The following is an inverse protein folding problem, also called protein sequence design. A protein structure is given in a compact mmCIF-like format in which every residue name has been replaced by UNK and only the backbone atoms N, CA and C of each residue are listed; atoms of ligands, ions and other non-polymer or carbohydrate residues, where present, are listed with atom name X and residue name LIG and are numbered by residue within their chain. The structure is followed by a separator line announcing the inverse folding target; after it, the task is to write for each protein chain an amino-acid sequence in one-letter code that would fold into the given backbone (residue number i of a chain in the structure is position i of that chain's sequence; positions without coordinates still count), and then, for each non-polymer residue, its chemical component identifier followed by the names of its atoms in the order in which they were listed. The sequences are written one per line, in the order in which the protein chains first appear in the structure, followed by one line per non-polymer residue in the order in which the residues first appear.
data_IF_358011308489
#
_entry.id   IF_358011308489
#
_cell.length_a   1.000
_cell.length_b   1.000
_cell.length_c   1.000
_cell.angle_alpha   90.00
_cell.angle_beta   90.00
_cell.angle_gamma   90.00
#
_symmetry.space_group_name_H-M   'P 1'
#
loop_
_entity.id
_entity.type
_entity.pdbx_description
1 polymer ?
#
# COMPACT_ATOMS: atom_id res chain seq x y z
N UNK A 1 19.50 -17.03 45.50
CA UNK A 1 20.29 -17.95 44.58
C UNK A 1 19.66 -19.50 44.91
N UNK A 2 18.76 -20.09 44.25
CA UNK A 2 18.67 -21.37 44.24
C UNK A 2 19.52 -22.11 42.92
N UNK A 3 19.72 -23.12 43.45
CA UNK A 3 20.52 -24.31 42.35
C UNK A 3 19.37 -24.95 41.00
N UNK A 4 20.33 -25.05 39.92
CA UNK A 4 20.10 -25.74 38.71
C UNK A 4 19.52 -27.05 39.13
N UNK A 5 18.53 -27.89 38.98
CA UNK A 5 18.75 -28.99 38.71
C UNK A 5 18.44 -29.46 36.98
N UNK A 6 19.16 -29.92 36.91
CA UNK A 6 19.55 -31.15 34.98
C UNK A 6 19.10 -32.44 35.33
N UNK A 7 17.61 -32.63 34.22
CA UNK A 7 17.56 -34.04 33.69
C UNK A 7 17.84 -33.73 32.31
N UNK A 8 18.78 -35.43 31.70
CA UNK A 8 18.06 -35.24 30.38
C UNK A 8 17.20 -36.67 30.48
N UNK A 9 16.52 -36.92 28.82
CA UNK A 9 15.84 -38.06 29.10
C UNK A 9 15.82 -38.40 27.34
N UNK A 10 16.91 -38.59 26.69
CA UNK A 10 16.75 -39.50 25.29
C UNK A 10 16.05 -40.99 25.50
N UNK A 11 15.18 -41.36 24.55
CA UNK A 11 14.28 -42.37 24.42
C UNK A 11 14.49 -42.70 23.03
N UNK A 12 14.54 -44.15 22.62
CA UNK A 12 14.52 -44.43 21.25
C UNK A 12 13.69 -45.49 20.19
N UNK A 13 13.67 -45.18 19.28
CA UNK A 13 12.97 -46.47 18.29
C UNK A 13 11.19 -46.09 18.12
N UNK A 14 10.37 -46.55 17.31
CA UNK A 14 10.54 -47.78 16.72
C UNK A 14 8.78 -47.48 15.87
N UNK A 15 8.79 -48.26 14.64
CA UNK A 15 9.53 -48.65 13.39
C UNK A 15 8.48 -48.52 12.13
N UNK A 16 8.79 -48.60 11.14
CA UNK A 16 8.53 -48.97 9.38
C UNK A 16 7.14 -48.88 9.00
N UNK A 17 7.16 -48.26 7.87
CA UNK A 17 6.25 -48.82 7.02
C UNK A 17 6.90 -48.60 5.63
N UNK A 18 7.22 -49.76 5.10
CA UNK A 18 7.74 -50.08 3.37
C UNK A 18 6.42 -50.54 2.77
N UNK A 19 5.80 -49.57 2.13
CA UNK A 19 4.85 -49.80 0.85
C UNK A 19 5.79 -50.31 -0.42
N UNK A 20 6.19 -51.25 -0.90
CA UNK A 20 6.25 -51.53 -2.30
C UNK A 20 5.51 -52.46 -3.22
N UNK A 21 4.29 -51.27 -3.54
CA UNK A 21 3.38 -52.20 -4.52
C UNK A 21 3.23 -51.21 -5.79
N UNK A 22 3.91 -51.78 -6.98
CA UNK A 22 3.21 -51.97 -8.18
C UNK A 22 2.77 -52.13 -9.16
N UNK A 23 3.57 -52.02 -10.14
CA UNK A 23 2.99 -51.43 -11.37
C UNK A 23 1.68 -51.77 -12.09
N UNK A 24 0.65 -50.71 -12.21
CA UNK A 24 -0.18 -50.94 -13.46
C UNK A 24 -0.80 -49.69 -14.44
N UNK A 25 0.08 -49.92 -15.16
CA UNK A 25 -0.50 -49.17 -16.65
C UNK A 25 -1.93 -48.96 -17.38
N UNK A 26 -2.64 -48.22 -16.45
CA UNK A 26 -3.83 -48.24 -17.18
C UNK A 26 -4.52 -47.02 -18.28
N UNK A 27 -4.02 -47.60 -19.32
CA UNK A 27 -3.82 -46.92 -20.63
C UNK A 27 -5.22 -46.58 -21.12
N UNK A 28 -6.17 -45.45 -21.77
CA UNK A 28 -6.69 -45.07 -22.56
C UNK A 28 -8.75 -45.51 -22.27
N UNK A 29 -9.68 -44.63 -22.79
CA UNK A 29 -10.57 -44.26 -22.66
C UNK A 29 -11.20 -43.37 -21.46
N UNK A 30 -11.53 -42.37 -21.73
CA UNK A 30 -12.29 -41.63 -22.73
C UNK A 30 -12.05 -40.08 -23.08
N UNK A 31 -11.37 -39.35 -23.99
CA UNK A 31 -11.64 -38.27 -25.24
C UNK A 31 -13.14 -37.88 -24.82
N UNK A 32 -13.15 -36.58 -24.10
CA UNK A 32 -14.30 -36.21 -23.91
C UNK A 32 -14.37 -34.31 -24.46
N UNK A 33 -13.96 -34.86 -25.71
CA UNK A 33 -13.88 -33.45 -26.92
C UNK A 33 -15.38 -33.37 -27.23
N UNK A 34 -15.98 -32.51 -26.42
CA UNK A 34 -17.50 -31.89 -26.64
C UNK A 34 -16.98 -30.49 -26.96
N UNK A 35 -16.88 -30.73 -28.86
CA UNK A 35 -17.17 -29.54 -29.51
C UNK A 35 -18.33 -29.00 -29.40
N UNK A 36 -18.41 -27.51 -28.65
CA UNK A 36 -19.20 -26.93 -28.78
C UNK A 36 -19.06 -25.92 -29.78
N UNK A 37 -18.64 -25.70 -31.09
CA UNK A 37 -18.52 -24.84 -32.23
C UNK A 37 -20.03 -23.90 -32.03
N UNK A 38 -20.51 -23.43 -31.08
CA UNK A 38 -21.43 -22.35 -30.97
C UNK A 38 -20.88 -21.05 -31.48
N UNK A 39 -21.03 -20.92 -32.93
CA UNK A 39 -21.27 -19.36 -33.45
C UNK A 39 -22.31 -18.33 -32.63
N UNK A 40 -21.56 -17.43 -32.62
CA UNK A 40 -22.43 -16.01 -32.32
C UNK A 40 -23.82 -15.88 -32.94
N UNK A 41 -24.47 -15.75 -31.34
CA UNK A 41 -26.05 -15.28 -31.16
C UNK A 41 -25.88 -14.28 -29.92
N UNK A 42 -25.05 -13.76 -29.43
CA UNK A 42 -25.35 -12.82 -28.19
C UNK A 42 -26.29 -11.89 -29.09
N UNK A 43 -27.37 -11.60 -28.10
CA UNK A 43 -28.41 -10.47 -28.53
C UNK A 43 -27.57 -9.06 -28.45
N UNK A 44 -28.23 -8.25 -29.18
CA UNK A 44 -27.67 -6.90 -28.84
C UNK A 44 -28.56 -6.49 -27.63
N UNK A 45 -27.83 -6.31 -25.95
CA UNK A 45 -28.40 -5.70 -25.55
C UNK A 45 -29.05 -4.36 -25.45
N UNK A 46 -29.70 -3.57 -25.30
CA UNK A 46 -30.34 -2.37 -25.98
C UNK A 46 -29.72 -1.40 -25.39
N UNK A 47 -28.83 -0.35 -25.99
CA UNK A 47 -28.38 0.47 -24.81
C UNK A 47 -29.57 1.29 -23.93
N UNK A 48 -29.58 1.21 -22.86
CA UNK A 48 -30.65 2.48 -21.99
C UNK A 48 -31.15 3.30 -22.47
N UNK A 49 -31.96 4.10 -22.67
CA UNK A 49 -32.22 5.46 -23.67
C UNK A 49 -31.28 6.78 -22.71
N UNK A 50 -30.54 6.67 -23.37
CA UNK A 50 -29.46 8.56 -23.31
C UNK A 50 -30.52 9.57 -23.04
N UNK A 51 -30.59 10.02 -21.47
CA UNK A 51 -31.23 11.12 -21.13
C UNK A 51 -30.63 11.75 -21.08
N UNK A 52 -29.94 12.73 -21.85
CA UNK A 52 -29.82 14.08 -21.24
C UNK A 52 -30.03 14.97 -23.19
N UNK A 53 -30.07 16.42 -22.19
CA UNK A 53 -30.06 16.91 -20.79
C UNK A 53 -30.97 18.15 -20.80
N UNK A 54 -31.53 18.03 -19.10
CA UNK A 54 -33.02 18.60 -18.96
C UNK A 54 -31.88 19.86 -17.91
N UNK A 55 -31.46 21.00 -19.33
CA UNK A 55 -31.10 22.69 -19.18
C UNK A 55 -32.59 23.93 -18.58
N UNK A 56 -32.58 23.41 -16.89
CA UNK A 56 -33.34 24.36 -16.18
C UNK A 56 -32.69 25.55 -15.70
N UNK A 57 -33.79 26.62 -16.52
CA UNK A 57 -32.66 27.93 -16.26
C UNK A 57 -32.96 28.68 -14.92
N UNK A 58 -31.88 29.66 -15.48
CA UNK A 58 -31.63 30.49 -14.01
C UNK A 58 -32.60 31.68 -13.96
N UNK A 59 -32.81 31.95 -12.98
CA UNK A 59 -33.52 33.35 -11.99
C UNK A 59 -32.58 34.27 -11.67
N UNK A 60 -32.30 35.35 -12.51
CA UNK A 60 -31.76 36.43 -11.52
C UNK A 60 -32.78 37.60 -11.24
N UNK A 61 -32.33 38.55 -10.73
CA UNK A 61 -31.55 39.26 -9.65
C UNK A 61 -32.54 39.79 -7.94
N UNK A 62 -32.21 39.03 -7.25
CA UNK A 62 -33.09 40.60 -6.39
C UNK A 62 -31.76 41.46 -5.72
N UNK A 63 -31.95 42.54 -5.85
CA UNK A 63 -30.81 43.43 -5.68
C UNK A 63 -31.83 44.30 -4.39
N UNK A 64 -30.83 45.46 -3.52
CA UNK A 64 -30.86 45.54 -2.61
C UNK A 64 -31.88 46.30 -1.33
N UNK A 65 -31.51 45.87 -0.03
CA UNK A 65 -32.01 46.77 1.19
C UNK A 65 -30.57 47.66 2.11
N UNK A 66 -30.50 48.50 1.88
CA UNK A 66 -29.70 49.75 2.66
C UNK A 66 -29.06 49.16 3.79
N UNK A 67 -27.74 50.00 4.07
CA UNK A 67 -26.72 50.13 5.17
C UNK A 67 -27.75 50.70 6.19
N UNK A 68 -27.30 51.61 7.32
CA UNK A 68 -26.14 51.57 7.71
C UNK A 68 -25.74 51.80 9.20
N UNK A 69 -24.68 51.62 9.61
CA UNK A 69 -24.00 52.56 10.19
C UNK A 69 -22.07 52.54 10.24
N UNK A 70 -21.68 53.82 10.53
CA UNK A 70 -20.24 53.69 10.52
C UNK A 70 -19.35 54.02 12.20
N UNK A 71 -18.26 53.37 12.19
CA UNK A 71 -17.44 53.79 13.36
C UNK A 71 -16.27 53.17 12.51
N UNK A 72 -14.82 54.33 12.45
CA UNK A 72 -13.66 54.38 12.92
C UNK A 72 -13.62 55.13 14.17
N UNK A 73 -12.43 54.89 14.51
CA UNK A 73 -11.05 55.32 14.03
C UNK A 73 -10.20 54.76 14.95
N UNK A 74 -8.75 54.95 14.37
CA UNK A 74 -7.35 54.68 15.07
C UNK A 74 -6.60 54.34 15.84
N UNK A 75 -5.91 53.27 16.16
CA UNK A 75 -4.64 53.25 16.94
C UNK A 75 -3.72 52.64 16.31
N UNK A 76 -2.55 53.50 16.17
CA UNK A 76 -0.98 53.05 15.47
C UNK A 76 -0.34 52.43 16.80
N UNK A 77 0.26 51.82 16.48
CA UNK A 77 2.13 51.51 17.62
C UNK A 77 2.71 50.78 16.88
N UNK A 78 3.84 50.74 16.49
CA UNK A 78 5.35 49.94 15.95
C UNK A 78 5.50 49.12 17.33
N UNK A 79 6.47 48.55 16.99
CA UNK A 79 6.85 47.32 18.00
C UNK A 79 7.85 46.70 17.38
N UNK A 80 8.95 47.03 16.75
CA UNK A 80 10.21 46.13 16.20
C UNK A 80 10.78 44.67 17.35
N UNK A 81 10.82 44.29 16.99
CA UNK A 81 11.48 42.52 17.86
C UNK A 81 11.81 42.01 17.24
N UNK A 82 13.29 42.17 16.80
CA UNK A 82 14.59 41.43 17.27
C UNK A 82 14.72 39.51 16.88
N UNK A 83 15.17 39.69 16.05
CA UNK A 83 15.20 37.90 16.13
C UNK A 83 16.12 37.33 16.96
N UNK A 84 15.43 36.12 17.57
CA UNK A 84 16.09 35.48 18.99
C UNK A 84 16.63 34.00 18.31
N UNK A 85 17.74 34.24 18.05
CA UNK A 85 18.88 33.07 17.46
C UNK A 85 19.06 31.72 18.66
N UNK A 86 18.22 30.81 18.97
CA UNK A 86 19.03 29.73 20.38
C UNK A 86 19.12 28.83 19.35
N UNK A 87 20.33 28.36 19.94
CA UNK A 87 20.40 27.39 20.45
C UNK A 87 20.16 25.95 19.54
N UNK A 88 20.43 25.06 18.27
CA UNK A 88 20.74 24.05 17.74
C UNK A 88 21.47 23.45 18.69
N UNK A 89 21.01 21.84 19.19
CA UNK A 89 21.42 21.11 19.50
C UNK A 89 22.23 20.04 18.85
N UNK A 90 23.96 20.41 18.76
CA UNK A 90 24.27 19.31 17.62
C UNK A 90 24.55 17.74 18.11
N UNK A 91 23.57 17.21 18.10
CA UNK A 91 23.63 16.03 18.36
C UNK A 91 24.47 15.00 17.09
N UNK A 92 25.80 15.00 17.26
CA UNK A 92 26.29 14.24 15.71
C UNK A 92 25.96 12.85 16.62
N UNK A 93 24.88 11.96 16.17
CA UNK A 93 24.98 10.84 16.18
C UNK A 93 24.84 9.75 14.89
N UNK A 94 26.27 9.50 14.73
CA UNK A 94 26.84 8.63 13.45
C UNK A 94 26.16 7.59 13.30
N UNK A 95 25.02 7.26 12.70
CA UNK A 95 23.85 6.68 12.25
C UNK A 95 25.09 5.28 11.27
N UNK A 96 24.74 4.51 11.42
CA UNK A 96 26.00 3.34 10.52
C UNK A 96 25.12 3.26 9.26
N UNK A 97 25.94 3.41 7.59
CA UNK A 97 25.20 3.03 6.97
C UNK A 97 24.23 1.66 6.53
N UNK A 98 23.47 1.87 5.73
CA UNK A 98 22.31 0.86 5.91
C UNK A 98 23.35 -0.04 4.86
N UNK A 99 22.97 -1.51 4.76
CA UNK A 99 23.57 -2.86 4.33
C UNK A 99 23.65 -2.60 3.02
N UNK A 100 24.76 -2.09 1.81
CA UNK A 100 24.10 -1.51 0.74
C UNK A 100 24.07 -3.04 -0.24
N UNK A 101 22.46 -3.20 -0.44
CA UNK A 101 22.20 -4.26 -1.54
C UNK A 101 22.98 -3.60 -2.48
N UNK A 102 23.44 -4.25 -3.67
CA UNK A 102 23.66 -3.61 -4.80
C UNK A 102 22.30 -3.99 -5.54
N UNK A 103 21.53 -3.26 -6.19
CA UNK A 103 20.44 -3.27 -7.10
C UNK A 103 20.51 -4.05 -8.38
N UNK A 104 20.57 -5.20 -8.13
CA UNK A 104 20.61 -6.37 -9.37
C UNK A 104 19.09 -5.88 -10.33
N UNK A 105 19.34 -5.61 -11.63
CA UNK A 105 18.40 -5.59 -12.29
C UNK A 105 17.66 -4.48 -12.79
N UNK A 106 17.05 -3.94 -14.00
CA UNK A 106 16.36 -2.66 -14.28
C UNK A 106 15.14 -2.84 -13.65
N UNK A 107 14.39 -1.53 -12.90
CA UNK A 107 13.07 -1.36 -11.71
C UNK A 107 12.18 -2.09 -12.83
N UNK A 108 11.28 -2.26 -12.18
CA UNK A 108 9.97 -3.12 -12.51
C UNK A 108 8.97 -2.03 -13.30
N UNK A 109 7.95 -2.20 -14.08
CA UNK A 109 7.65 -2.01 -14.98
C UNK A 109 6.33 -1.03 -14.03
N UNK A 110 5.41 -0.04 -14.57
CA UNK A 110 4.00 -0.20 -13.74
C UNK A 110 3.14 -0.98 -13.14
N UNK A 111 3.27 -2.02 -12.55
CA UNK A 111 2.97 -3.25 -12.08
C UNK A 111 2.64 -2.97 -10.79
N UNK A 112 1.52 -4.11 -10.64
CA UNK A 112 1.22 -4.01 -9.04
C UNK A 112 1.90 -5.20 -8.10
N UNK A 113 2.40 -4.71 -7.27
CA UNK A 113 2.94 -5.21 -5.81
C UNK A 113 1.86 -5.97 -5.01
N UNK A 114 1.77 -6.79 -4.45
CA UNK A 114 1.39 -7.19 -3.54
C UNK A 114 1.77 -7.71 -2.19
N UNK A 115 2.42 -7.37 -0.70
CA UNK A 115 2.28 -7.60 0.35
C UNK A 115 0.99 -8.15 1.21
N UNK A 116 1.27 -9.41 1.16
CA UNK A 116 0.07 -9.73 2.37
C UNK A 116 0.78 -9.59 4.06
N UNK A 117 0.18 -8.93 4.85
CA UNK A 117 0.72 -9.07 5.71
C UNK A 117 0.46 -9.92 7.14
N UNK A 118 -0.44 -11.00 6.40
CA UNK A 118 -0.55 -12.64 7.17
C UNK A 118 0.12 -13.20 7.11
N UNK A 119 0.94 -13.85 5.86
CA UNK A 119 2.11 -14.67 5.55
C UNK A 119 3.36 -14.26 5.17
N UNK A 120 3.69 -12.64 4.61
CA UNK A 120 5.28 -12.30 4.47
C UNK A 120 5.29 -12.01 5.69
N UNK A 121 6.65 -12.01 5.31
CA UNK A 121 7.62 -11.69 6.85
C UNK A 121 8.29 -10.55 6.87
N UNK A 122 7.86 -8.89 6.64
CA UNK A 122 7.90 -7.39 6.37
C UNK A 122 9.43 -7.51 6.41
N UNK A 123 10.17 -7.93 7.90
CA UNK A 123 11.29 -8.00 8.18
C UNK A 123 12.58 -8.41 6.88
N UNK A 124 11.99 -9.49 5.78
CA UNK A 124 12.65 -9.38 4.35
C UNK A 124 12.39 -9.05 3.34
N UNK A 125 11.14 -8.09 3.25
CA UNK A 125 10.54 -7.59 1.49
C UNK A 125 11.66 -6.72 1.49
N UNK A 126 12.33 -6.82 0.16
CA UNK A 126 13.34 -6.10 -0.15
C UNK A 126 12.79 -4.95 -0.74
N UNK A 127 13.58 -3.76 -0.91
CA UNK A 127 13.68 -2.59 -1.59
C UNK A 127 12.95 -2.91 -2.97
N UNK A 128 12.11 -2.22 -3.19
CA UNK A 128 11.30 -2.14 -4.44
C UNK A 128 12.20 -0.53 -5.43
N UNK A 129 12.34 -1.31 -6.78
CA UNK A 129 12.19 0.02 -7.91
C UNK A 129 11.00 -0.42 -8.82
N UNK A 130 10.39 0.20 -9.02
CA UNK A 130 8.96 0.80 -10.00
C UNK A 130 9.34 1.43 -10.83
N UNK A 131 8.49 1.65 -11.95
CA UNK A 131 7.92 2.65 -12.55
C UNK A 131 6.69 3.79 -11.91
N UNK A 132 6.41 4.99 -12.62
CA UNK A 132 5.07 5.78 -12.11
C UNK A 132 4.15 5.43 -12.78
N UNK A 133 3.04 5.17 -11.71
CA UNK A 133 1.99 4.19 -12.38
C UNK A 133 1.74 3.34 -11.40
N UNK A 134 2.83 2.27 -11.03
CA UNK A 134 2.53 1.33 -9.99
C UNK A 134 2.02 1.28 -8.79
N UNK A 135 1.47 0.09 -8.41
CA UNK A 135 0.66 0.04 -7.42
C UNK A 135 1.19 -0.58 -6.18
N UNK A 136 1.70 -0.20 -5.08
CA UNK A 136 2.05 -0.70 -3.95
C UNK A 136 -0.08 -1.57 -3.12
N UNK A 137 0.03 -2.89 -3.08
CA UNK A 137 -1.35 -3.25 -2.52
C UNK A 137 -0.69 -4.23 -1.49
N UNK A 138 -1.14 -3.64 -0.10
CA UNK A 138 -0.78 -4.41 1.30
C UNK A 138 -2.12 -5.21 1.92
N UNK A 139 -1.99 -6.10 1.59
CA UNK A 139 -3.35 -6.87 1.77
C UNK A 139 -3.53 -7.56 3.98
N UNK A 140 -4.74 -7.55 4.20
CA UNK A 140 -4.70 -8.25 5.65
C UNK A 140 -4.69 -7.21 6.67
N UNK A 141 -4.69 -5.98 6.24
CA UNK A 141 -4.23 -4.79 7.67
C UNK A 141 -4.87 -3.95 7.98
N UNK A 142 -5.18 -3.48 9.15
CA UNK A 142 -6.20 -2.73 9.64
C UNK A 142 -6.02 -1.05 9.27
N UNK A 143 -6.78 -0.50 9.63
CA UNK A 143 -7.02 0.77 9.55
C UNK A 143 -6.16 1.80 10.42
N UNK A 144 -5.09 2.22 9.24
CA UNK A 144 -4.22 3.27 10.62
C UNK A 144 -2.98 2.62 10.39
N UNK A 145 -2.32 1.37 9.88
CA UNK A 145 -1.14 0.37 10.39
C UNK A 145 -0.52 0.82 9.18
N UNK A 146 -0.47 1.52 7.89
CA UNK A 146 0.17 2.05 6.86
C UNK A 146 0.73 3.20 6.61
N UNK A 147 1.41 3.90 6.79
CA UNK A 147 2.23 5.30 6.50
C UNK A 147 3.15 5.68 5.69
N UNK A 148 3.05 6.70 5.24
CA UNK A 148 3.80 7.25 4.17
C UNK A 148 4.95 8.02 4.42
N UNK A 149 6.12 8.61 4.45
CA UNK A 149 6.73 9.65 4.53
C UNK A 149 6.99 10.67 3.63
N UNK A 150 6.35 10.29 2.11
CA UNK A 150 6.11 10.76 0.98
C UNK A 150 4.69 11.30 0.41
N UNK A 151 3.97 11.95 0.83
CA UNK A 151 2.07 11.50 0.68
C UNK A 151 2.24 12.83 -0.90
N UNK A 152 3.03 13.45 -0.92
CA UNK A 152 2.66 14.03 -2.25
C UNK A 152 3.44 13.30 -3.63
N UNK A 153 4.39 12.04 -3.52
CA UNK A 153 4.12 11.29 -4.58
C UNK A 153 3.23 10.21 -4.43
N UNK A 154 2.34 10.00 -3.82
CA UNK A 154 1.33 8.95 -3.65
C UNK A 154 0.06 8.89 -4.08
N UNK A 155 -0.95 8.13 -4.05
CA UNK A 155 -2.13 8.46 -3.67
C UNK A 155 -2.41 7.43 -3.00
N UNK A 156 -3.14 7.30 -1.49
CA UNK A 156 -3.08 6.31 -0.69
C UNK A 156 -4.90 5.86 -0.74
N UNK A 157 -5.43 4.75 -0.46
CA UNK A 157 -6.96 4.38 -0.05
C UNK A 157 -6.73 3.29 0.66
N UNK A 158 -7.73 3.44 1.81
CA UNK A 158 -7.98 1.81 1.85
C UNK A 158 -9.35 1.42 2.09
N UNK A 159 -9.47 0.19 1.60
CA UNK A 159 -10.91 -0.65 1.22
C UNK A 159 -10.42 -1.85 2.28
N UNK A 160 -11.93 -2.06 2.76
CA UNK A 160 -12.17 -3.60 3.72
C UNK A 160 -11.07 -4.22 4.21
N UNK A 161 -9.83 -4.10 4.54
CA UNK A 161 -8.77 -4.42 5.11
C UNK A 161 -7.22 -4.76 4.13
N UNK A 162 -7.62 -3.66 2.77
CA UNK A 162 -6.57 -3.23 1.76
C UNK A 162 -6.16 -2.19 1.72
N UNK A 163 -4.62 -2.07 1.64
CA UNK A 163 -4.18 -0.64 1.12
C UNK A 163 -3.82 -0.26 0.35
N UNK A 164 -4.09 0.33 -0.79
CA UNK A 164 -3.70 0.75 -1.94
C UNK A 164 -2.88 1.47 -2.13
N UNK A 165 -1.64 1.69 -2.56
CA UNK A 165 -0.50 2.94 -2.48
C UNK A 165 -0.25 2.90 -4.25
N UNK A 166 -0.80 4.19 -4.70
CA UNK A 166 -0.51 4.37 -6.45
C UNK A 166 0.70 4.98 -6.09
N UNK A 167 1.69 5.06 -6.64
CA UNK A 167 2.87 5.85 -6.93
C UNK A 167 2.79 6.51 -8.52
N UNK A 168 2.09 8.28 -7.92
CA UNK A 168 1.72 9.06 -8.92
C UNK A 168 3.03 9.99 -9.64
N UNK A 169 3.98 10.49 -8.91
CA UNK A 169 5.43 11.20 -9.53
C UNK A 169 6.75 10.07 -8.79
N UNK A 170 7.70 10.34 -9.71
CA UNK A 170 8.85 9.54 -9.26
C UNK A 170 9.51 10.11 -8.38
N UNK A 171 10.65 9.56 -7.53
CA UNK A 171 11.24 9.87 -6.21
C UNK A 171 11.22 8.45 -5.23
N UNK A 172 11.95 8.98 -3.70
CA UNK A 172 11.82 7.54 -3.41
C UNK A 172 10.90 8.10 -2.07
N UNK A 173 9.86 6.59 -2.01
CA UNK A 173 8.92 7.01 -1.06
C UNK A 173 9.39 5.72 -0.13
N UNK A 174 8.97 5.51 1.54
CA UNK A 174 9.61 4.99 2.58
C UNK A 174 8.05 5.01 3.01
N UNK A 175 7.52 3.31 2.67
CA UNK A 175 5.96 3.06 3.42
C UNK A 175 6.52 2.27 4.62
N UNK A 176 5.75 2.95 5.90
CA UNK A 176 6.00 2.17 7.58
C UNK A 176 4.53 0.95 7.19
N UNK A 177 5.34 0.09 7.26
CA UNK A 177 3.77 -0.90 8.01
C UNK A 177 4.21 -1.77 9.64
N UNK A 178 2.60 -1.21 10.17
CA UNK A 178 2.65 -1.82 11.58
C UNK A 178 2.19 -2.99 11.71
N UNK A 179 3.09 -4.02 11.67
CA UNK A 179 2.36 -5.37 11.88
C UNK A 179 2.26 -6.22 13.44
N UNK A 180 1.60 -6.32 14.53
CA UNK A 180 1.62 -6.92 15.35
C UNK A 180 2.35 -5.44 16.29
N UNK A 181 1.78 -4.50 16.03
CA UNK A 181 2.36 -3.04 16.75
C UNK A 181 4.03 -2.97 16.65
N UNK A 182 4.46 -3.65 15.66
CA UNK A 182 6.33 -3.13 15.13
C UNK A 182 5.97 -2.90 13.84
N UNK A 183 6.60 -1.67 13.33
CA UNK A 183 6.98 -1.11 12.53
C UNK A 183 7.67 -1.44 11.39
N UNK A 184 7.76 -1.89 10.75
CA UNK A 184 8.71 -2.06 9.21
C UNK A 184 8.57 -0.96 8.21
N UNK A 185 9.79 -0.89 7.71
CA UNK A 185 10.00 0.15 6.57
C UNK A 185 10.51 -0.27 5.29
N UNK A 186 9.15 -0.13 4.67
CA UNK A 186 9.94 -0.87 2.80
C UNK A 186 9.85 0.69 1.91
N UNK A 187 11.35 0.42 1.64
CA UNK A 187 11.41 1.70 0.58
C UNK A 187 11.22 0.88 -1.02
N UNK A 188 10.49 1.90 -1.53
CA UNK A 188 10.24 2.03 -2.85
C UNK A 188 10.83 3.34 -3.78
N UNK A 189 11.65 2.77 -4.64
CA UNK A 189 12.14 4.04 -5.81
C UNK A 189 11.41 3.75 -6.95
N UNK A 190 10.93 5.36 -7.28
CA UNK A 190 9.81 5.08 -8.77
C UNK A 190 10.55 6.03 -9.60
N UNK A 191 10.93 5.50 -10.61
CA UNK A 191 11.25 6.39 -11.88
C UNK A 191 10.53 6.63 -13.18
#
# INVERSE_FOLDING_TARGET
MPIPTSRPAQGPGAKRAAGTGARSASAALLLLCAALAGCAAEPPVAPLPTEAPSSVAAPAPSAPTSAPVSSAPTTSTTVTRRPVESSRPTHTRTTPPPPTTEPTSACQGAVVHVIDVANDELALVPALCVATGAVLRIEHIGPGEVTNDSPDLVEQRYEAGIVQIRMIRPGTVVVTIVQNGTPHDITVVVR
#
